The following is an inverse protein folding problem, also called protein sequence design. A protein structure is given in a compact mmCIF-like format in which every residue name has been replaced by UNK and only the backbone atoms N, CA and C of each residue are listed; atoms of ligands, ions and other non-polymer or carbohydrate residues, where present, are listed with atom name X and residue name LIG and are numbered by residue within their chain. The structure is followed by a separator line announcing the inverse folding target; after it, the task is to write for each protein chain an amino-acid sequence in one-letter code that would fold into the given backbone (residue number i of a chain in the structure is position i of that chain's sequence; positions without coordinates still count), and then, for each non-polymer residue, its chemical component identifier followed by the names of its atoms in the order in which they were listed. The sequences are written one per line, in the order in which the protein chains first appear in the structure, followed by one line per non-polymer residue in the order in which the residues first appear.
data_IF_801722109583
#
_entry.id   IF_801722109583
#
_cell.length_a   1.000
_cell.length_b   1.000
_cell.length_c   1.000
_cell.angle_alpha   90.00
_cell.angle_beta   90.00
_cell.angle_gamma   90.00
#
_symmetry.space_group_name_H-M   'P 1'
#
loop_
_entity.id
_entity.type
_entity.pdbx_description
1 polymer ?
#
# COMPACT_ATOMS: atom_id res chain seq x y z
N UNK A 1 -6.71 -44.26 -45.93
CA UNK A 1 -7.88 -43.58 -45.41
C UNK A 1 -7.19 -42.95 -43.56
N UNK A 2 -7.36 -41.77 -43.64
CA UNK A 2 -6.83 -41.09 -41.91
C UNK A 2 -7.75 -41.19 -41.10
N UNK A 3 -7.45 -41.71 -40.06
CA UNK A 3 -8.73 -41.02 -39.21
C UNK A 3 -7.97 -40.43 -37.83
N UNK A 4 -8.29 -39.33 -37.74
CA UNK A 4 -8.08 -38.31 -36.57
C UNK A 4 -8.08 -39.04 -35.05
N UNK A 5 -6.97 -38.48 -34.31
CA UNK A 5 -6.48 -38.30 -33.06
C UNK A 5 -6.91 -36.98 -32.24
N UNK A 6 -7.83 -36.02 -32.37
CA UNK A 6 -7.39 -35.14 -31.75
C UNK A 6 -7.65 -35.38 -30.04
N UNK A 7 -6.51 -34.41 -29.70
CA UNK A 7 -6.68 -34.59 -28.14
C UNK A 7 -6.17 -33.44 -27.73
N UNK A 8 -7.24 -32.69 -27.43
CA UNK A 8 -7.53 -32.40 -25.90
C UNK A 8 -6.67 -30.91 -25.31
N UNK A 9 -7.52 -30.07 -26.42
CA UNK A 9 -6.82 -28.63 -25.83
C UNK A 9 -7.10 -28.27 -24.64
N UNK A 10 -6.80 -28.06 -23.01
CA UNK A 10 -6.88 -27.68 -22.46
C UNK A 10 -7.29 -26.65 -22.21
N UNK A 11 -8.78 -26.03 -21.77
CA UNK A 11 -9.39 -24.80 -21.51
C UNK A 11 -8.65 -24.48 -20.99
N UNK A 12 -7.70 -23.31 -21.17
CA UNK A 12 -7.24 -21.82 -20.26
C UNK A 12 -8.46 -21.31 -20.06
N UNK A 13 -8.59 -22.02 -18.72
CA UNK A 13 -9.52 -20.96 -17.57
C UNK A 13 -8.71 -19.48 -18.06
N UNK A 14 -10.22 -18.76 -18.24
CA UNK A 14 -10.04 -17.20 -18.68
C UNK A 14 -9.28 -16.66 -17.92
N UNK A 15 -8.54 -16.87 -16.81
CA UNK A 15 -8.21 -15.89 -15.89
C UNK A 15 -8.15 -14.29 -16.11
N UNK A 16 -9.03 -13.53 -15.59
CA UNK A 16 -8.44 -11.93 -16.16
C UNK A 16 -6.81 -11.61 -15.71
N UNK A 17 -6.83 -10.78 -16.33
CA UNK A 17 -5.24 -10.23 -15.82
C UNK A 17 -4.79 -9.70 -14.50
N UNK A 18 -6.01 -9.18 -13.53
CA UNK A 18 -6.58 -8.84 -12.62
C UNK A 18 -6.31 -10.43 -11.63
N UNK A 19 -6.96 -11.52 -11.84
CA UNK A 19 -6.89 -12.81 -11.30
C UNK A 19 -5.39 -13.31 -11.15
N UNK A 20 -4.63 -13.27 -12.16
CA UNK A 20 -3.20 -13.56 -12.50
C UNK A 20 -2.04 -13.00 -11.20
N UNK A 21 -2.21 -11.54 -11.44
CA UNK A 21 -1.74 -10.58 -10.70
C UNK A 21 -1.61 -10.89 -9.10
N UNK A 22 -3.00 -11.07 -8.79
CA UNK A 22 -3.21 -11.50 -7.36
C UNK A 22 -2.42 -12.81 -7.27
N UNK A 23 -2.68 -13.54 -7.42
CA UNK A 23 -1.85 -14.50 -7.62
C UNK A 23 -0.55 -14.87 -7.46
N UNK A 24 -0.22 -14.23 -8.43
CA UNK A 24 1.81 -13.98 -8.11
C UNK A 24 2.25 -12.79 -6.97
N UNK A 25 1.07 -11.85 -6.82
CA UNK A 25 1.42 -11.26 -5.18
C UNK A 25 1.12 -12.44 -4.02
N UNK A 26 0.16 -12.78 -3.89
CA UNK A 26 0.13 -14.12 -3.16
C UNK A 26 1.11 -14.97 -3.02
N UNK A 27 1.44 -15.82 -4.20
CA UNK A 27 2.24 -16.41 -4.06
C UNK A 27 3.66 -15.91 -3.87
N UNK A 28 4.22 -15.01 -3.68
CA UNK A 28 5.07 -14.40 -3.55
C UNK A 28 5.23 -14.29 -1.98
N UNK A 29 4.36 -13.78 -1.57
CA UNK A 29 4.03 -13.48 -0.54
C UNK A 29 4.23 -14.91 1.00
N UNK A 30 3.76 -15.61 0.50
CA UNK A 30 3.78 -16.98 1.08
C UNK A 30 5.33 -17.76 0.71
N UNK A 31 5.73 -17.23 -0.45
CA UNK A 31 7.05 -17.44 -0.07
C UNK A 31 7.92 -16.74 0.44
N UNK A 32 7.89 -15.45 0.70
CA UNK A 32 8.93 -14.68 1.41
C UNK A 32 8.45 -15.41 2.89
N UNK A 33 7.44 -15.57 3.60
CA UNK A 33 7.36 -16.62 5.08
C UNK A 33 8.13 -17.29 5.06
N UNK A 34 8.56 -18.26 4.05
CA UNK A 34 8.98 -19.91 4.29
C UNK A 34 10.79 -20.00 3.50
N UNK A 35 11.14 -18.54 2.68
CA UNK A 35 12.35 -18.54 1.95
C UNK A 35 12.71 -17.30 2.29
N UNK A 36 12.08 -16.73 2.76
CA UNK A 36 13.26 -15.01 2.86
C UNK A 36 13.02 -14.19 1.66
N UNK A 37 13.43 -12.75 1.59
CA UNK A 37 13.05 -12.07 0.60
C UNK A 37 14.27 -12.11 -0.20
N UNK A 38 15.68 -12.49 0.53
CA UNK A 38 17.06 -13.12 -0.17
C UNK A 38 16.23 -14.38 -1.21
N UNK A 39 16.53 -15.39 -0.97
CA UNK A 39 15.69 -16.81 -1.23
C UNK A 39 14.98 -16.59 -2.02
N UNK A 40 13.38 -15.39 -2.17
CA UNK A 40 12.91 -15.76 -3.39
C UNK A 40 13.17 -15.53 -4.26
N UNK A 41 12.51 -16.18 -5.60
CA UNK A 41 13.24 -15.75 -7.02
C UNK A 41 11.81 -15.87 -7.94
N UNK A 42 11.57 -15.45 -8.83
CA UNK A 42 10.65 -15.75 -9.65
C UNK A 42 10.04 -16.93 -10.61
N UNK A 43 11.24 -17.98 -10.83
CA UNK A 43 10.98 -19.29 -11.00
C UNK A 43 9.88 -19.94 -9.72
N UNK A 44 10.36 -19.45 -8.89
CA UNK A 44 9.95 -20.62 -7.21
C UNK A 44 8.21 -19.21 -7.41
N UNK A 45 8.25 -18.31 -7.91
CA UNK A 45 6.91 -17.55 -7.73
C UNK A 45 6.35 -18.44 -8.69
N UNK A 46 6.07 -18.31 -9.82
CA UNK A 46 5.69 -18.52 -10.98
C UNK A 46 5.52 -20.25 -11.01
N UNK A 47 6.65 -21.05 -10.40
CA UNK A 47 6.07 -22.59 -10.04
C UNK A 47 4.55 -22.63 -9.12
N UNK A 48 4.84 -21.21 -8.15
CA UNK A 48 3.83 -21.30 -6.78
C UNK A 48 2.39 -21.01 -7.23
N UNK A 49 2.81 -20.01 -8.26
CA UNK A 49 1.24 -19.47 -8.73
C UNK A 49 0.48 -20.23 -10.20
N UNK A 50 0.93 -21.30 -10.51
CA UNK A 50 0.62 -22.19 -11.62
C UNK A 50 0.97 -21.59 -12.89
N UNK A 51 2.04 -20.76 -12.80
CA UNK A 51 1.87 -19.48 -14.26
C UNK A 51 3.19 -19.71 -14.87
N UNK A 52 3.50 -19.84 -16.51
CA UNK A 52 4.44 -20.01 -17.12
C UNK A 52 5.36 -19.25 -16.42
N UNK A 53 7.09 -18.87 -16.85
CA UNK A 53 7.70 -17.64 -15.92
C UNK A 53 7.57 -16.22 -17.08
N UNK A 54 7.47 -16.60 -18.14
CA UNK A 54 6.84 -15.81 -19.01
C UNK A 54 5.68 -14.80 -19.17
N UNK A 55 4.64 -15.39 -18.47
CA UNK A 55 3.81 -14.53 -17.97
C UNK A 55 3.81 -14.03 -16.67
N UNK A 56 4.36 -14.46 -15.63
CA UNK A 56 5.04 -13.95 -14.31
C UNK A 56 5.71 -12.78 -15.14
N UNK A 57 6.82 -12.71 -16.15
CA UNK A 57 7.53 -11.57 -16.33
C UNK A 57 6.44 -10.91 -16.86
N UNK A 58 6.07 -10.82 -17.74
CA UNK A 58 4.89 -9.54 -18.21
C UNK A 58 3.68 -8.97 -17.48
N UNK A 59 3.89 -9.63 -16.75
CA UNK A 59 2.75 -8.59 -15.19
C UNK A 59 3.93 -8.19 -14.26
N UNK A 60 4.96 -8.74 -14.09
CA UNK A 60 6.11 -8.04 -12.91
C UNK A 60 7.56 -8.32 -13.51
N UNK A 61 7.93 -7.46 -13.75
CA UNK A 61 9.45 -7.80 -14.36
C UNK A 61 10.59 -7.90 -13.54
N UNK A 62 10.37 -7.79 -12.43
CA UNK A 62 10.86 -8.00 -11.27
C UNK A 62 10.43 -8.25 -9.66
N UNK A 63 10.86 -8.86 -8.54
CA UNK A 63 10.64 -9.21 -7.00
C UNK A 63 10.03 -7.95 -6.34
N UNK A 64 10.53 -6.83 -7.28
CA UNK A 64 10.66 -5.53 -6.57
C UNK A 64 8.89 -4.81 -7.40
N UNK A 65 8.78 -5.24 -8.48
CA UNK A 65 7.24 -4.92 -8.90
C UNK A 65 6.45 -5.43 -8.81
N UNK A 66 6.88 -7.05 -8.02
CA UNK A 66 5.26 -7.74 -7.28
C UNK A 66 5.20 -7.04 -5.95
N UNK A 67 6.16 -6.41 -5.45
CA UNK A 67 5.98 -5.63 -4.15
C UNK A 67 5.62 -4.45 -4.07
N UNK A 68 5.84 -3.60 -5.54
CA UNK A 68 5.10 -2.17 -5.94
C UNK A 68 3.18 -3.20 -6.63
N UNK A 69 3.25 -4.14 -6.99
CA UNK A 69 2.01 -4.53 -6.70
C UNK A 69 0.87 -4.72 -5.67
N UNK A 70 1.85 -5.60 -4.73
CA UNK A 70 0.90 -5.69 -3.76
C UNK A 70 0.55 -4.19 -2.78
N UNK A 71 1.81 -3.76 -2.93
CA UNK A 71 1.55 -1.84 -2.64
C UNK A 71 0.39 -1.48 -2.96
N UNK A 72 0.38 -1.22 -4.25
CA UNK A 72 -0.88 -1.22 -4.66
C UNK A 72 -2.40 -1.83 -4.62
N UNK A 73 -2.50 -2.96 -4.60
CA UNK A 73 -3.54 -3.71 -4.30
C UNK A 73 -3.87 -3.38 -2.73
N UNK A 74 -2.84 -2.96 -1.80
CA UNK A 74 -3.41 -2.29 -0.32
C UNK A 74 -4.09 -0.39 -0.82
N UNK A 75 -3.42 0.02 -1.53
CA UNK A 75 -3.76 1.52 -1.84
C UNK A 75 -5.45 1.40 -2.26
N UNK A 76 -5.39 0.24 -3.23
CA UNK A 76 -6.85 -0.03 -4.06
C UNK A 76 -7.84 -0.20 -2.81
N UNK A 77 -7.16 -0.75 -1.90
CA UNK A 77 -8.64 -1.30 -0.60
C UNK A 77 -8.36 -0.29 0.22
N UNK A 78 -7.77 0.80 0.43
CA UNK A 78 -7.93 2.25 1.19
C UNK A 78 -8.52 2.86 0.41
N UNK A 79 -8.43 3.34 -0.83
CA UNK A 79 -9.08 4.14 -1.56
C UNK A 79 -10.34 3.72 -2.38
N UNK A 80 -10.87 1.98 -1.97
CA UNK A 80 -12.29 2.26 -2.58
C UNK A 80 -13.36 2.58 -1.68
N UNK A 81 -13.90 3.33 -2.72
CA UNK A 81 -15.82 4.38 -2.07
C UNK A 81 -15.09 4.39 -0.45
N UNK A 82 -14.64 5.40 -0.16
CA UNK A 82 -14.79 5.68 1.19
C UNK A 82 -15.93 6.63 1.70
N UNK A 83 -16.64 6.44 2.54
CA UNK A 83 -17.76 7.05 2.75
C UNK A 83 -17.44 8.73 2.79
N UNK A 84 -18.44 9.29 2.36
CA UNK A 84 -18.76 10.71 2.30
C UNK A 84 -18.08 11.41 3.74
N UNK A 85 -17.36 12.24 3.70
CA UNK A 85 -16.59 13.01 4.34
C UNK A 85 -17.73 13.91 5.43
N UNK A 86 -18.08 13.61 6.46
CA UNK A 86 -19.36 14.50 7.78
C UNK A 86 -18.66 15.43 7.30
N UNK A 87 -19.87 16.62 7.38
CA UNK A 87 -18.85 18.31 7.24
C UNK A 87 -17.91 19.08 8.54
N UNK A 88 -18.11 18.32 9.47
CA UNK A 88 -17.59 18.49 10.59
C UNK A 88 -16.10 17.62 11.14
N UNK A 89 -16.09 16.79 9.89
CA UNK A 89 -14.91 15.59 10.15
C UNK A 89 -13.53 16.23 10.01
N UNK A 90 -12.63 16.46 11.01
CA UNK A 90 -11.20 16.92 11.39
C UNK A 90 -10.56 16.41 9.97
N UNK A 91 -9.47 16.95 9.22
CA UNK A 91 -8.70 15.78 8.43
C UNK A 91 -7.95 14.65 9.19
N UNK A 92 -7.42 15.54 10.22
CA UNK A 92 -6.63 14.39 11.20
C UNK A 92 -7.96 12.73 11.06
N UNK A 93 -8.59 12.97 11.29
CA UNK A 93 -9.95 11.88 11.46
C UNK A 93 -10.03 10.88 10.49
N UNK A 94 -9.92 11.72 9.21
CA UNK A 94 -9.92 10.88 7.77
C UNK A 94 -9.21 10.30 7.53
N UNK A 95 -7.19 11.10 8.01
CA UNK A 95 -6.18 10.65 7.65
C UNK A 95 -6.17 8.91 8.61
N UNK A 96 -6.38 9.50 9.50
CA UNK A 96 -6.29 8.04 10.75
C UNK A 96 -7.38 6.88 10.10
N UNK A 97 -8.44 7.02 9.66
CA UNK A 97 -9.91 5.84 8.97
C UNK A 97 -9.20 5.09 8.05
N UNK A 98 -8.99 6.14 7.01
CA UNK A 98 -7.82 5.50 5.86
C UNK A 98 -6.56 4.64 5.99
N UNK A 99 -5.34 5.37 7.36
CA UNK A 99 -4.42 4.80 7.79
C UNK A 99 -5.18 3.27 8.22
N UNK A 100 -6.04 3.01 9.42
CA UNK A 100 -6.32 2.32 9.97
C UNK A 100 -7.12 0.93 9.40
N UNK A 101 -7.92 1.26 8.10
CA UNK A 101 -8.42 0.44 7.16
C UNK A 101 -7.15 -0.24 6.06
N UNK A 102 -5.87 0.68 5.98
CA UNK A 102 -4.68 -0.16 5.47
C UNK A 102 -4.09 -1.07 6.37
N UNK A 103 -4.00 -0.92 7.78
CA UNK A 103 -3.22 -1.78 8.53
C UNK A 103 -4.43 -2.89 8.70
N UNK A 104 -5.42 -2.90 9.13
CA UNK A 104 -6.57 -4.56 8.82
C UNK A 104 -6.56 -5.16 7.63
N UNK A 105 -6.10 -3.87 6.46
CA UNK A 105 -6.01 -5.17 5.03
C UNK A 105 -4.21 -5.55 5.04
N UNK A 106 -3.86 -5.05 5.97
CA UNK A 106 -2.67 -5.81 6.14
C UNK A 106 -2.29 -7.23 7.05
N UNK A 107 -3.63 -6.86 7.92
CA UNK A 107 -3.21 -8.35 9.04
C UNK A 107 -2.94 -9.47 8.44
N UNK A 108 -3.38 -10.29 7.18
CA UNK A 108 -3.00 -11.64 6.54
C UNK A 108 -1.81 -11.90 6.36
N UNK A 109 -1.09 -10.57 6.18
CA UNK A 109 0.19 -10.65 5.59
C UNK A 109 1.25 -10.07 6.91
N UNK A 110 1.39 -10.05 7.93
CA UNK A 110 1.51 -9.61 8.64
C UNK A 110 2.92 -10.41 8.95
N UNK A 111 2.79 -12.01 8.98
CA UNK A 111 4.42 -12.82 9.02
C UNK A 111 5.00 -12.36 8.02
N UNK A 112 4.53 -11.97 6.46
CA UNK A 112 5.59 -11.72 5.41
C UNK A 112 5.79 -10.63 5.58
N UNK A 113 5.41 -9.39 6.36
CA UNK A 113 5.68 -8.08 6.48
C UNK A 113 7.23 -8.74 7.45
N UNK A 114 7.43 -8.87 8.60
CA UNK A 114 8.42 -9.26 9.51
C UNK A 114 9.25 -10.07 9.39
N UNK A 115 9.10 -10.52 7.92
CA UNK A 115 10.21 -11.16 7.70
C UNK A 115 10.94 -10.32 6.67
N UNK A 116 9.97 -9.38 5.58
CA UNK A 116 10.80 -8.23 4.91
C UNK A 116 10.98 -6.79 5.81
N UNK A 117 10.85 -6.98 6.92
CA UNK A 117 11.17 -5.85 8.18
C UNK A 117 12.87 -6.23 8.57
N UNK A 118 13.05 -7.66 8.70
CA UNK A 118 14.55 -8.08 8.90
C UNK A 118 15.46 -7.85 7.94
N UNK A 119 14.79 -8.30 6.66
CA UNK A 119 15.84 -8.30 5.40
C UNK A 119 16.10 -7.19 4.77
N UNK A 120 14.99 -6.30 4.87
CA UNK A 120 15.30 -5.18 3.85
C UNK A 120 16.21 -4.16 4.42
N UNK A 121 16.81 -3.84 5.72
CA UNK A 121 18.11 -3.14 5.83
C UNK A 121 19.26 -3.88 5.56
N UNK A 122 19.07 -5.12 5.14
CA UNK A 122 20.37 -6.03 3.96
C UNK A 122 19.89 -5.65 2.82
N UNK A 123 19.26 -4.86 2.12
CA UNK A 123 19.02 -4.72 0.72
C UNK A 123 18.39 -3.18 0.60
N UNK A 124 19.66 -2.57 0.19
CA UNK A 124 19.45 -1.11 0.11
C UNK A 124 18.69 -0.40 -0.95
N UNK A 125 18.76 -1.22 -2.04
CA UNK A 125 18.33 -0.86 -3.40
C UNK A 125 16.35 -1.29 -3.00
N UNK A 126 16.09 -2.42 -2.43
CA UNK A 126 14.55 -2.52 -2.40
C UNK A 126 13.94 -1.73 -1.39
N UNK A 127 15.18 -1.33 -0.38
CA UNK A 127 14.95 -0.41 1.07
C UNK A 127 14.31 1.04 0.33
N UNK A 128 15.02 0.95 -0.99
CA UNK A 128 15.01 2.65 -1.33
C UNK A 128 13.45 2.55 -2.44
N UNK A 129 13.41 1.37 -2.90
CA UNK A 129 12.35 1.12 -3.82
C UNK A 129 10.79 1.18 -2.82
N UNK A 130 11.40 0.50 -1.80
CA UNK A 130 9.77 0.30 -0.97
C UNK A 130 9.51 1.67 -0.39
N UNK A 131 10.62 2.46 0.17
CA UNK A 131 10.22 4.30 0.43
C UNK A 131 9.72 5.22 -0.41
N UNK A 132 9.98 4.71 -1.79
CA UNK A 132 9.71 5.59 -2.73
C UNK A 132 7.85 4.95 -2.72
N UNK A 133 7.77 3.68 -2.73
CA UNK A 133 6.40 3.21 -2.91
C UNK A 133 5.31 4.13 -1.91
N UNK A 134 5.98 3.96 -0.40
CA UNK A 134 4.78 4.23 0.63
C UNK A 134 5.15 5.90 0.73
N UNK A 135 5.90 6.37 0.03
CA UNK A 135 5.66 8.08 -0.24
C UNK A 135 4.45 8.54 -0.86
N UNK A 136 4.76 7.76 -2.27
CA UNK A 136 3.17 7.49 -3.09
C UNK A 136 2.18 7.68 -2.68
N UNK A 137 1.83 6.15 -1.76
CA UNK A 137 0.58 5.57 -1.05
C UNK A 137 0.45 6.86 -0.27
N UNK A 138 0.96 7.30 0.43
CA UNK A 138 0.92 8.45 1.23
C UNK A 138 0.44 9.71 1.19
N UNK A 139 1.10 9.59 -0.47
CA UNK A 139 0.33 11.12 -0.78
C UNK A 139 -1.03 10.44 -1.30
N UNK A 140 -1.57 9.26 -1.52
CA UNK A 140 -2.74 9.20 -2.17
C UNK A 140 -3.69 9.04 -0.88
N UNK A 141 -3.41 8.62 0.21
CA UNK A 141 -3.90 8.31 1.72
C UNK A 141 -4.46 9.99 1.54
N UNK A 142 -3.49 11.02 1.77
CA UNK A 142 -4.17 12.15 2.20
C UNK A 142 -4.70 12.98 0.97
N UNK A 143 -4.69 12.53 -0.24
CA UNK A 143 -5.48 13.23 -1.45
C UNK A 143 -7.04 12.68 -1.26
N UNK A 144 -7.00 11.46 -0.75
CA UNK A 144 -8.48 11.11 -0.63
C UNK A 144 -8.61 11.86 0.95
N UNK A 145 -8.19 11.90 1.52
CA UNK A 145 -8.30 12.39 2.80
C UNK A 145 -8.63 14.33 3.18
N UNK A 146 -9.05 14.65 1.38
CA UNK A 146 -8.83 15.89 1.03
C UNK A 146 -8.29 16.60 1.14
N UNK A 147 -6.61 16.60 1.58
CA UNK A 147 -5.61 17.20 2.28
C UNK A 147 -4.82 17.76 0.81
N UNK A 148 -4.69 19.11 0.34
CA UNK A 148 -3.91 19.52 -0.67
C UNK A 148 -1.79 18.54 -0.26
N UNK A 149 -1.63 17.65 -0.98
CA UNK A 149 -0.51 17.47 -1.42
C UNK A 149 0.73 18.12 -2.27
N UNK A 150 0.36 19.57 -2.51
CA UNK A 150 1.14 20.40 -3.33
C UNK A 150 1.89 21.11 -2.70
N UNK A 151 3.50 21.60 -3.30
CA UNK A 151 4.09 22.15 -3.07
C UNK A 151 4.92 22.26 -1.56
N UNK A 152 5.84 23.11 -0.75
CA UNK A 152 6.45 22.73 0.21
C UNK A 152 5.59 21.86 1.39
N UNK A 153 4.53 22.81 1.59
CA UNK A 153 3.91 22.15 2.81
C UNK A 153 3.21 21.00 2.45
N UNK A 154 2.71 20.55 1.17
CA UNK A 154 2.09 19.42 1.40
C UNK A 154 3.17 18.39 1.25
N UNK A 155 4.63 18.74 0.73
CA UNK A 155 5.70 17.78 0.49
C UNK A 155 5.80 17.35 2.27
N UNK A 156 5.75 18.36 3.14
CA UNK A 156 6.36 18.24 4.64
C UNK A 156 5.22 16.74 5.23
N UNK A 157 3.88 17.34 4.50
CA UNK A 157 2.58 16.85 5.24
C UNK A 157 2.81 15.12 5.09
N UNK A 158 3.06 15.24 3.54
CA UNK A 158 3.84 13.39 2.87
C UNK A 158 4.32 12.77 3.89
N UNK A 159 5.80 13.38 3.75
CA UNK A 159 6.74 13.25 4.66
C UNK A 159 6.32 12.87 6.10
N UNK A 160 5.23 13.56 6.87
CA UNK A 160 4.98 13.96 8.55
C UNK A 160 3.92 12.34 8.35
N UNK A 161 3.27 12.16 7.56
CA UNK A 161 2.27 11.14 7.19
C UNK A 161 3.04 9.87 7.60
N UNK A 162 4.30 9.71 6.38
CA UNK A 162 4.86 8.54 6.20
C UNK A 162 5.57 8.12 7.39
N UNK A 163 6.46 9.21 8.60
CA UNK A 163 6.85 8.98 9.39
C UNK A 163 5.65 8.53 10.61
N UNK A 164 4.81 9.49 10.59
CA UNK A 164 3.36 8.53 11.25
C UNK A 164 3.36 7.33 11.72
N UNK A 165 3.00 6.67 10.37
CA UNK A 165 2.34 5.57 9.74
C UNK A 165 3.23 4.69 9.70
N UNK A 166 4.67 4.90 9.26
CA UNK A 166 6.03 3.67 9.78
C UNK A 166 6.10 3.69 11.43
N UNK A 167 5.77 4.62 11.81
CA UNK A 167 5.89 4.10 13.45
C UNK A 167 5.10 4.04 14.64
N UNK A 168 3.70 4.28 13.63
CA UNK A 168 2.23 3.53 14.31
C UNK A 168 2.78 1.55 13.63
N UNK A 169 3.07 1.50 12.41
CA UNK A 169 3.08 0.16 11.91
C UNK A 169 4.16 -0.96 12.59
N UNK A 170 5.25 0.27 13.17
CA UNK A 170 6.49 -0.85 14.37
C UNK A 170 5.15 -1.77 15.55
N UNK A 171 4.51 -0.52 16.04
CA UNK A 171 3.35 -1.17 17.01
C UNK A 171 3.11 -2.37 16.58
N UNK A 172 1.63 -1.68 15.28
CA UNK A 172 0.90 -2.81 14.75
C UNK A 172 1.42 -4.55 14.54
N UNK A 173 2.62 -4.45 14.50
CA UNK A 173 3.59 -5.73 14.15
C UNK A 173 3.50 -6.57 15.61
N UNK A 174 3.52 -5.50 16.80
CA UNK A 174 3.28 -6.02 17.86
C UNK A 174 2.49 -6.35 18.78
N UNK A 175 1.38 -6.03 17.80
CA UNK A 175 -0.32 -5.82 18.49
C UNK A 175 -0.89 -7.42 18.33
N UNK A 176 -1.21 -8.11 18.81
CA UNK A 176 -1.67 -9.15 19.10
C UNK A 176 -3.05 -9.25 19.22
N UNK A 177 -3.72 -7.90 19.94
CA UNK A 177 -5.00 -7.44 20.43
C UNK A 177 -6.16 -7.76 19.07
N UNK A 178 -6.84 -8.30 19.68
CA UNK A 178 -8.32 -8.83 18.46
C UNK A 178 -8.61 -6.87 17.57
N UNK A 179 -8.63 -6.33 18.67
CA UNK A 179 -9.14 -4.72 18.19
C UNK A 179 -8.20 -3.58 17.59
N UNK A 180 -6.71 -4.03 17.72
CA UNK A 180 -5.75 -3.26 17.12
C UNK A 180 -5.58 -2.22 18.52
N UNK A 181 -6.20 -2.32 19.30
CA UNK A 181 -6.37 -0.74 20.35
C UNK A 181 -5.19 -0.14 20.40
N UNK A 182 -3.81 -1.33 20.54
CA UNK A 182 -2.48 -0.19 21.30
C UNK A 182 -1.77 0.55 19.94
N UNK A 183 -2.46 -0.31 18.10
CA UNK A 183 -2.00 0.41 17.23
C UNK A 183 -2.74 1.71 16.96
N UNK A 184 -4.35 1.73 17.26
CA UNK A 184 -5.08 2.40 17.38
C UNK A 184 -4.63 3.93 18.05
N UNK A 185 -4.58 3.60 19.31
CA UNK A 185 -3.97 4.72 19.90
C UNK A 185 -2.72 5.27 19.84
N UNK A 186 -1.72 4.64 19.24
CA UNK A 186 -0.46 4.52 19.04
C UNK A 186 -0.71 5.92 17.39
N UNK A 187 -1.15 5.58 16.53
CA UNK A 187 -1.32 5.81 15.39
C UNK A 187 -2.28 7.48 15.69
N UNK A 188 -3.06 7.57 16.28
CA UNK A 188 -4.20 8.70 17.04
C UNK A 188 -2.77 9.78 17.98
N UNK A 189 -1.88 9.14 18.35
CA UNK A 189 -0.80 10.04 19.22
C UNK A 189 0.13 10.55 17.92
N UNK A 190 0.50 9.74 16.78
CA UNK A 190 1.62 10.13 16.04
C UNK A 190 0.57 11.18 15.02
N UNK A 191 -0.90 11.37 14.72
CA UNK A 191 -1.66 11.95 13.63
C UNK A 191 -1.79 13.27 14.91
N UNK A 192 -1.42 13.01 15.68
CA UNK A 192 -1.93 14.39 16.51
C UNK A 192 -0.83 14.99 16.40
N UNK A 193 0.48 14.50 16.78
CA UNK A 193 1.50 15.24 16.33
C UNK A 193 2.31 16.02 14.98
N UNK A 194 1.29 15.95 14.33
CA UNK A 194 1.35 16.29 12.86
C UNK A 194 0.03 16.77 12.44
N UNK A 195 -1.14 16.83 13.04
CA UNK A 195 -2.22 17.69 12.51
C UNK A 195 -1.96 19.00 11.97
N UNK A 196 -0.89 19.79 12.67
CA UNK A 196 -0.79 21.20 12.15
C UNK A 196 -0.43 21.74 11.05
N UNK A 197 0.30 20.50 9.98
CA UNK A 197 0.79 20.48 8.55
C UNK A 197 -0.74 19.48 7.65
N UNK A 198 -1.67 18.96 8.70
CA UNK A 198 -2.87 18.49 7.52
C UNK A 198 -3.97 19.07 7.68
N UNK A 199 -4.06 20.35 8.03
CA UNK A 199 -4.77 21.13 7.88
C UNK A 199 -4.60 22.16 6.24
N UNK A 200 -5.44 22.95 5.92
CA UNK A 200 -5.60 23.49 4.37
C UNK A 200 -4.84 24.87 4.91
N UNK A 201 -3.72 25.00 3.81
CA UNK A 201 -2.92 26.22 4.24
C UNK A 201 -3.98 27.67 4.47
N UNK A 202 -4.06 28.07 5.01
CA UNK A 202 -4.56 30.04 4.94
C UNK A 202 -4.23 30.82 3.98
N UNK A 203 -6.19 30.65 3.69
CA UNK A 203 -6.04 31.71 1.97
C UNK A 203 -5.52 32.78 2.60
N UNK A 204 -4.62 33.21 1.97
CA UNK A 204 -4.14 34.57 2.14
C UNK A 204 -5.72 35.45 1.96
N UNK A 205 -5.73 36.36 3.22
CA UNK A 205 -6.69 37.17 3.05
C UNK A 205 -6.43 38.21 1.42
N UNK A 206 -7.68 37.85 0.46
CA UNK A 206 -7.84 38.64 -0.65
C UNK A 206 -8.24 39.93 -0.36
N UNK A 207 -7.35 40.88 0.05
CA UNK A 207 -7.74 41.81 0.29
C UNK A 207 -9.02 42.65 0.29
N UNK A 208 -10.04 43.18 0.49
CA UNK A 208 -11.26 43.76 0.05
C UNK A 208 -10.88 44.82 -0.26
N UNK A 209 -10.93 45.24 -1.75
CA UNK A 209 -11.00 46.33 -2.90
C UNK A 209 -11.82 47.27 -1.99
N UNK A 210 -11.49 48.22 -1.81
CA UNK A 210 -12.24 49.12 -1.35
C UNK A 210 -13.36 49.64 -2.68
N UNK A 211 -14.72 49.63 -2.56
CA UNK A 211 -15.54 50.01 -3.56
C UNK A 211 -15.46 51.20 -3.84
N UNK A 212 -15.11 51.75 -5.06
CA UNK A 212 -15.08 53.62 -5.55
C UNK A 212 -16.47 53.80 -4.94
N UNK A 213 -16.43 55.00 -4.72
CA UNK A 213 -17.68 55.91 -4.19
C UNK A 213 -18.36 56.64 -5.16
#
# INVERSE_FOLDING_TARGET
MARAGRTGGRRRDSSSPRDEADRIIDAALALIQTEGWRGLSLGAIAAAAGLPILDVYRIFPSKQSILSGFYRRLDQIVLADPPPAEADERPRDRVFDLLMRRLDALQPYKPAYDVLRRELPRDPLTALCVAGLLLRSMRWVLEAAEIPTSGARGTISVKLTTAAYLSAMRVWQRDDSPDLARTMAALDARLRRVEGWLGPTPRPRTGEAPIPA
#
